data_IF_025073044967
#
_entry.id   IF_025073044967
#
_cell.length_a   1.000
_cell.length_b   1.000
_cell.length_c   1.000
_cell.angle_alpha   90.00
_cell.angle_beta   90.00
_cell.angle_gamma   90.00
#
_symmetry.space_group_name_H-M   'P 1'
#
loop_
_entity.id
_entity.type
_entity.pdbx_description
1 polymer ?
#
# COMPACT_ATOMS: atom_id res chain seq x y z
N UNK A 1 -9.46 -23.50 6.77
CA UNK A 1 -9.51 -21.79 7.64
C UNK A 1 -8.14 -21.70 7.89
N UNK A 2 -7.77 -20.56 7.59
CA UNK A 2 -6.89 -19.78 7.30
C UNK A 2 -6.39 -19.25 8.84
N UNK A 3 -5.38 -19.57 9.38
CA UNK A 3 -5.14 -18.60 10.69
C UNK A 3 -4.54 -17.44 10.69
N UNK A 4 -5.46 -16.34 11.37
CA UNK A 4 -5.21 -14.76 11.44
C UNK A 4 -3.99 -14.71 12.44
N UNK A 5 -3.04 -14.44 12.16
CA UNK A 5 -1.86 -14.61 13.87
C UNK A 5 -1.91 -13.04 14.79
N UNK A 6 -2.66 -12.66 14.14
CA UNK A 6 -3.22 -10.89 14.97
C UNK A 6 -4.32 -10.92 15.34
N UNK A 7 -4.30 -10.46 16.43
CA UNK A 7 -5.49 -9.61 17.51
C UNK A 7 -6.01 -8.09 16.95
N UNK A 8 -7.05 -7.52 16.33
CA UNK A 8 -6.66 -6.10 16.80
C UNK A 8 -7.90 -5.44 17.96
N UNK A 9 -7.32 -4.36 18.13
CA UNK A 9 -7.83 -3.25 19.23
C UNK A 9 -7.91 -2.25 18.64
N UNK A 10 -9.11 -1.45 19.69
CA UNK A 10 -9.41 -0.33 19.56
C UNK A 10 -8.43 0.57 20.00
N UNK A 11 -7.65 2.08 19.01
CA UNK A 11 -7.56 3.00 19.80
C UNK A 11 -8.35 4.04 20.25
N UNK A 12 -9.52 4.19 19.15
CA UNK A 12 -10.35 4.83 20.25
C UNK A 12 -10.48 4.90 21.24
N UNK A 13 -10.56 6.26 22.18
CA UNK A 13 -10.67 6.34 23.66
C UNK A 13 -12.40 5.46 23.85
N UNK A 14 -12.76 4.69 24.73
CA UNK A 14 -14.11 3.96 25.29
C UNK A 14 -15.03 4.17 25.04
N UNK A 15 -15.00 5.62 25.79
CA UNK A 15 -16.03 6.60 25.57
C UNK A 15 -16.88 7.11 24.32
N UNK A 16 -15.78 7.02 23.43
CA UNK A 16 -16.34 7.01 21.67
C UNK A 16 -16.96 5.95 21.01
N UNK A 17 -16.26 4.89 21.25
CA UNK A 17 -16.76 3.48 20.57
C UNK A 17 -17.82 3.53 19.89
N UNK A 18 -18.73 3.88 20.93
CA UNK A 18 -20.09 3.78 20.91
C UNK A 18 -20.76 4.94 19.46
N UNK A 19 -19.58 5.52 19.40
CA UNK A 19 -19.88 6.63 17.84
C UNK A 19 -19.65 6.11 16.68
N UNK A 20 -18.95 4.97 16.80
CA UNK A 20 -18.30 4.53 15.64
C UNK A 20 -19.26 3.48 14.59
N UNK A 21 -19.31 3.75 13.69
CA UNK A 21 -20.48 2.66 12.92
C UNK A 21 -20.45 1.46 12.90
N UNK A 22 -21.57 0.69 13.12
CA UNK A 22 -21.94 -0.66 13.59
C UNK A 22 -20.48 -1.66 12.18
N UNK A 23 -20.62 -0.96 11.42
CA UNK A 23 -19.79 -1.72 10.01
C UNK A 23 -18.23 -1.73 10.30
N UNK A 24 -17.98 -1.12 11.24
CA UNK A 24 -16.16 -0.56 11.77
C UNK A 24 -16.23 -0.71 13.09
N UNK A 25 -17.18 -1.40 14.11
CA UNK A 25 -16.97 -1.53 15.25
C UNK A 25 -16.07 -2.56 15.58
N UNK A 26 -15.43 -3.22 16.15
CA UNK A 26 -14.24 -4.50 16.60
C UNK A 26 -15.44 -5.12 17.33
N UNK A 27 -15.90 -6.40 16.97
CA UNK A 27 -16.41 -7.61 17.32
C UNK A 27 -16.43 -8.33 16.30
N UNK A 28 -17.17 -9.71 16.48
CA UNK A 28 -16.83 -11.01 15.76
C UNK A 28 -17.60 -11.06 14.06
N UNK A 29 -18.03 -9.77 13.95
CA UNK A 29 -19.09 -9.75 12.66
C UNK A 29 -18.24 -8.92 11.72
N UNK A 30 -16.87 -8.16 12.18
CA UNK A 30 -16.35 -7.26 11.69
C UNK A 30 -15.91 -7.84 10.49
N UNK A 31 -15.65 -7.52 9.12
CA UNK A 31 -15.41 -7.71 7.92
C UNK A 31 -13.43 -7.24 8.00
N UNK A 32 -13.16 -8.79 6.90
CA UNK A 32 -11.63 -8.45 7.07
C UNK A 32 -11.22 -6.75 6.29
N UNK A 33 -12.33 -6.43 5.01
CA UNK A 33 -12.40 -5.54 4.57
C UNK A 33 -12.43 -4.25 5.33
N UNK A 34 -13.46 -3.98 6.21
CA UNK A 34 -13.21 -3.06 7.22
C UNK A 34 -12.40 -2.98 8.07
N UNK A 35 -11.55 -3.84 8.86
CA UNK A 35 -10.55 -4.11 9.67
C UNK A 35 -9.00 -3.14 8.14
N UNK A 36 -8.89 -3.70 7.35
CA UNK A 36 -8.27 -3.47 6.04
C UNK A 36 -8.04 -1.96 6.42
N UNK A 37 -9.30 -1.12 6.08
CA UNK A 37 -9.44 0.26 5.87
C UNK A 37 -9.32 0.60 7.52
N UNK A 38 -9.73 0.14 8.42
CA UNK A 38 -9.28 0.64 9.72
C UNK A 38 -7.56 0.30 10.23
N UNK A 39 -6.59 -0.39 9.67
CA UNK A 39 -5.29 -0.48 9.65
C UNK A 39 -4.87 0.92 8.43
N UNK A 40 -5.66 0.78 7.88
CA UNK A 40 -4.91 1.76 6.37
C UNK A 40 -5.21 3.35 7.17
N UNK A 41 -6.04 3.25 8.00
CA UNK A 41 -6.40 4.73 7.88
C UNK A 41 -5.88 5.54 9.50
N UNK A 42 -5.33 4.04 10.04
CA UNK A 42 -4.33 4.72 11.35
C UNK A 42 -5.50 4.63 12.53
N UNK A 43 -6.42 3.45 12.98
CA UNK A 43 -7.31 3.18 13.97
C UNK A 43 -7.24 2.29 14.56
N UNK A 44 -6.16 1.24 14.77
CA UNK A 44 -5.90 0.01 15.43
C UNK A 44 -4.57 0.02 15.73
N UNK A 45 -5.03 -0.92 16.89
CA UNK A 45 -3.66 -1.15 17.31
C UNK A 45 -3.72 -2.99 17.47
N UNK A 46 -2.93 -3.19 16.98
CA UNK A 46 -2.40 -4.92 16.15
C UNK A 46 -1.10 -5.61 17.64
N UNK A 47 -1.83 -6.44 17.90
CA UNK A 47 -1.11 -7.60 18.83
C UNK A 47 -1.10 -8.97 18.23
N UNK A 48 0.09 -9.06 17.71
CA UNK A 48 0.94 -10.61 17.07
C UNK A 48 0.13 -11.27 18.22
N UNK A 49 -0.13 -12.42 17.81
CA UNK A 49 -0.72 -14.02 18.68
C UNK A 49 0.66 -14.75 19.30
N UNK A 50 1.29 -15.02 18.09
CA UNK A 50 2.22 -15.50 18.38
C UNK A 50 3.99 -15.11 19.45
N UNK A 51 3.79 -13.85 18.99
CA UNK A 51 4.99 -13.50 20.18
C UNK A 51 4.53 -12.63 20.61
N UNK A 52 3.03 -11.93 21.18
CA UNK A 52 2.63 -11.19 21.82
C UNK A 52 2.64 -9.82 22.06
N UNK A 53 3.96 -9.66 21.02
CA UNK A 53 4.16 -8.02 20.79
C UNK A 53 2.99 -7.32 20.47
N UNK A 54 2.72 -5.54 20.58
CA UNK A 54 1.48 -4.97 20.01
C UNK A 54 2.37 -3.98 19.07
N UNK A 55 1.85 -3.24 18.34
CA UNK A 55 2.11 -2.32 17.90
C UNK A 55 1.07 -1.06 17.73
N UNK A 56 0.68 0.10 17.16
CA UNK A 56 -0.01 0.85 17.25
C UNK A 56 -0.21 1.65 16.14
N UNK A 57 -1.09 1.29 14.84
CA UNK A 57 -0.95 2.27 13.69
C UNK A 57 -2.03 3.58 13.85
N UNK A 58 -1.09 4.58 13.61
CA UNK A 58 -1.75 6.20 13.40
C UNK A 58 -1.61 6.91 12.70
N UNK A 59 -0.74 6.48 11.56
CA UNK A 59 -0.37 7.01 10.10
C UNK A 59 -2.24 6.72 9.26
N UNK A 60 -2.58 7.74 8.71
CA UNK A 60 -3.54 7.78 8.00
C UNK A 60 -2.87 7.25 6.35
N UNK A 61 -2.95 6.13 5.53
CA UNK A 61 -2.17 6.47 4.35
C UNK A 61 -3.38 6.93 3.04
N UNK A 62 -4.69 6.99 3.52
CA UNK A 62 -5.58 7.41 2.33
C UNK A 62 -5.09 8.87 1.90
N UNK A 63 -4.51 9.30 2.66
CA UNK A 63 -4.46 10.97 2.43
C UNK A 63 -2.85 10.85 1.08
N UNK A 64 -2.45 11.38 0.04
CA UNK A 64 -1.27 11.97 -0.49
C UNK A 64 -0.16 12.05 0.32
N UNK A 65 1.17 11.63 0.53
CA UNK A 65 2.02 11.79 1.80
C UNK A 65 1.95 11.25 2.69
N UNK A 66 0.53 11.10 3.19
CA UNK A 66 0.42 10.34 4.56
C UNK A 66 0.63 11.79 5.34
N UNK A 67 -0.10 11.14 6.37
CA UNK A 67 -0.86 12.15 7.58
C UNK A 67 -0.55 11.12 8.77
N UNK A 68 -0.22 11.50 10.56
CA UNK A 68 -0.19 11.18 11.68
C UNK A 68 -1.56 11.62 12.37
N UNK A 69 -2.69 10.40 12.89
CA UNK A 69 -3.56 11.04 13.88
C UNK A 69 -2.90 10.93 14.95
N UNK A 70 -3.09 12.38 15.10
CA UNK A 70 -2.99 12.69 16.87
C UNK A 70 -3.34 12.31 17.74
N UNK A 71 -4.64 12.23 17.59
CA UNK A 71 -5.78 11.63 18.69
C UNK A 71 -6.80 10.80 17.65
N UNK A 72 -7.32 9.43 17.72
CA UNK A 72 -7.87 8.54 17.18
C UNK A 72 -9.43 9.00 18.11
N UNK A 73 -9.99 9.85 17.18
CA UNK A 73 -11.44 9.79 17.20
C UNK A 73 -12.09 8.84 16.97
N UNK A 74 -13.83 8.75 17.50
CA UNK A 74 -14.88 7.82 16.71
C UNK A 74 -15.01 8.33 15.10
N UNK A 75 -14.81 9.89 15.26
CA UNK A 75 -14.84 10.24 13.79
C UNK A 75 -13.88 9.80 12.53
N UNK A 76 -12.70 9.76 13.22
CA UNK A 76 -11.25 9.33 12.52
C UNK A 76 -11.46 8.99 11.24
N UNK A 77 -11.88 7.76 11.63
CA UNK A 77 -12.02 6.97 9.89
C UNK A 77 -12.91 7.80 8.77
N UNK A 78 -14.12 8.18 9.64
CA UNK A 78 -15.30 9.01 8.42
C UNK A 78 -14.26 10.79 7.67
N UNK A 79 -13.29 11.08 8.76
CA UNK A 79 -12.53 12.28 8.27
C UNK A 79 -11.49 11.45 7.23
N UNK A 80 -11.59 10.71 7.05
CA UNK A 80 -9.87 9.74 5.99
C UNK A 80 -10.84 9.50 5.12
N UNK A 81 -11.86 9.60 5.06
CA UNK A 81 -12.79 8.85 4.04
C UNK A 81 -13.73 10.25 3.60
N UNK A 82 -14.00 10.95 3.80
CA UNK A 82 -14.48 12.08 3.74
C UNK A 82 -13.69 13.52 3.57
N UNK A 83 -14.15 14.41 2.63
CA UNK A 83 -15.13 14.64 1.94
C UNK A 83 -15.29 13.79 0.59
N UNK A 84 -14.42 12.60 0.00
CA UNK A 84 -14.24 12.28 -0.55
C UNK A 84 -15.03 11.11 -1.36
N UNK A 85 -15.36 10.51 -0.60
CA UNK A 85 -16.84 9.24 0.01
C UNK A 85 -17.84 9.68 0.70
N UNK A 86 -18.87 9.06 0.36
CA UNK A 86 -19.53 9.02 1.65
C UNK A 86 -20.05 8.15 2.33
N UNK A 87 -19.46 8.09 3.84
CA UNK A 87 -19.10 7.37 5.27
C UNK A 87 -20.74 6.33 4.75
N UNK A 88 -21.88 6.78 4.52
CA UNK A 88 -22.82 5.53 4.30
C UNK A 88 -22.77 4.85 3.50
N UNK A 89 -22.79 5.34 2.04
CA UNK A 89 -22.36 4.17 0.92
C UNK A 89 -21.22 3.48 0.99
N UNK A 90 -20.42 3.49 1.76
CA UNK A 90 -18.97 2.33 2.05
C UNK A 90 -19.89 2.00 3.38
N UNK A 91 -20.38 1.93 3.79
CA UNK A 91 -21.09 1.51 4.64
C UNK A 91 -22.01 0.20 4.79
N UNK A 92 -22.88 0.92 3.25
CA UNK A 92 -23.82 -0.01 2.56
C UNK A 92 -22.77 -1.17 1.43
N UNK A 93 -21.50 -0.45 1.68
CA UNK A 93 -20.83 -1.44 0.20
C UNK A 93 -20.34 -2.41 1.21
N UNK A 94 -19.58 -2.37 2.43
CA UNK A 94 -18.82 -3.42 3.47
C UNK A 94 -20.49 -4.40 3.71
N UNK A 95 -21.35 -4.03 3.96
CA UNK A 95 -22.90 -4.71 3.79
C UNK A 95 -23.36 -5.83 2.95
N UNK A 96 -22.74 -5.23 1.72
CA UNK A 96 -22.48 -6.18 0.25
C UNK A 96 -21.87 -6.88 -0.07
N UNK A 97 -20.42 -6.30 0.38
CA UNK A 97 -18.90 -7.45 0.24
C UNK A 97 -18.72 -8.49 1.07
N UNK A 98 -19.48 -8.50 2.30
CA UNK A 98 -19.20 -8.98 3.64
C UNK A 98 -19.04 -10.79 3.26
N UNK A 99 -19.37 -11.49 2.20
CA UNK A 99 -19.22 -12.57 1.98
C UNK A 99 -18.56 -13.18 0.57
N UNK A 100 -18.19 -12.20 -0.67
CA UNK A 100 -18.27 -12.73 -1.32
C UNK A 100 -16.38 -13.01 -1.81
N UNK A 101 -15.84 -11.54 -0.94
CA UNK A 101 -14.21 -11.82 -1.01
C UNK A 101 -13.56 -11.76 0.10
N UNK A 102 -14.32 -12.35 0.75
CA UNK A 102 -13.79 -12.17 2.29
C UNK A 102 -12.58 -12.80 2.50
N UNK A 103 -11.70 -13.79 1.73
CA UNK A 103 -10.86 -14.15 1.80
C UNK A 103 -9.70 -13.74 1.14
N UNK A 104 -9.90 -13.25 -0.10
CA UNK A 104 -8.98 -11.91 -0.49
C UNK A 104 -8.64 -11.21 0.20
N UNK A 105 -9.81 -10.27 1.26
CA UNK A 105 -9.58 -9.50 1.96
C UNK A 105 -8.87 -9.64 3.11
N UNK A 106 -8.75 -11.03 3.48
CA UNK A 106 -8.62 -11.55 4.83
C UNK A 106 -7.11 -11.93 4.62
N UNK A 107 -6.53 -12.22 3.01
CA UNK A 107 -5.05 -12.52 2.89
C UNK A 107 -4.24 -11.31 2.77
N UNK A 108 -5.01 -10.36 1.89
CA UNK A 108 -4.49 -8.80 1.74
C UNK A 108 -4.43 -8.45 3.50
N UNK A 109 -5.12 -8.14 4.43
CA UNK A 109 -4.93 -7.68 5.98
C UNK A 109 -4.24 -8.74 6.42
N UNK A 110 -3.79 -9.40 6.43
CA UNK A 110 -2.25 -10.31 7.21
C UNK A 110 -1.14 -9.69 6.54
N UNK A 111 -1.04 -9.61 5.03
CA UNK A 111 0.06 -9.41 4.57
C UNK A 111 0.36 -7.41 4.83
N UNK A 112 -0.58 -6.43 4.70
CA UNK A 112 -0.53 -5.74 4.87
C UNK A 112 -0.19 -5.67 6.78
N UNK A 113 -0.78 -6.40 7.31
CA UNK A 113 -0.45 -6.05 9.32
C UNK A 113 1.12 -6.77 9.28
N UNK A 114 1.25 -7.62 8.67
CA UNK A 114 2.66 -8.18 8.69
C UNK A 114 3.84 -7.12 8.17
N UNK A 115 3.19 -6.26 7.13
CA UNK A 115 4.28 -5.42 6.83
C UNK A 115 4.65 -4.21 8.12
N UNK A 116 3.42 -3.65 8.76
CA UNK A 116 3.02 -3.15 9.77
C UNK A 116 3.99 -3.84 10.96
N UNK A 117 3.90 -4.39 11.32
CA UNK A 117 5.19 -5.14 12.36
C UNK A 117 5.96 -5.84 12.18
N UNK A 118 6.28 -5.70 10.76
CA UNK A 118 7.79 -6.00 10.33
C UNK A 118 8.36 -4.59 10.39
N UNK A 119 7.78 -3.31 10.50
CA UNK A 119 8.37 -2.52 10.05
C UNK A 119 8.35 -1.60 11.45
N UNK A 120 7.99 -2.11 12.24
CA UNK A 120 7.70 -1.06 13.79
C UNK A 120 8.86 -2.16 14.43
N UNK A 121 9.37 -3.14 13.96
CA UNK A 121 10.61 -3.98 14.62
C UNK A 121 11.34 -3.44 13.98
N UNK A 122 11.85 -2.42 12.96
CA UNK A 122 12.56 -2.18 12.44
C UNK A 122 13.67 -2.99 11.39
N UNK A 123 12.56 -4.15 10.80
CA UNK A 123 12.95 -5.46 9.84
C UNK A 123 12.04 -4.87 8.54
N UNK A 124 12.35 -3.67 7.56
CA UNK A 124 12.02 -2.97 7.22
C UNK A 124 12.26 -3.92 5.46
N UNK A 125 13.16 -4.78 4.90
CA UNK A 125 13.14 -6.12 4.03
C UNK A 125 12.06 -7.12 4.41
N UNK A 126 11.89 -7.52 5.36
CA UNK A 126 10.61 -8.26 5.41
C UNK A 126 9.42 -7.88 5.07
N UNK A 127 9.30 -6.77 6.10
CA UNK A 127 8.07 -5.43 5.69
C UNK A 127 7.84 -4.92 4.20
N UNK A 128 8.83 -4.93 3.45
CA UNK A 128 8.73 -5.12 2.03
C UNK A 128 8.30 -6.12 1.47
N UNK A 129 8.91 -7.08 1.37
CA UNK A 129 8.23 -8.52 1.33
C UNK A 129 6.77 -8.54 1.37
N UNK A 130 6.02 -8.97 2.40
CA UNK A 130 4.85 -8.50 2.59
C UNK A 130 4.22 -7.17 1.73
N UNK A 131 4.60 -6.44 1.75
CA UNK A 131 4.06 -5.19 0.78
C UNK A 131 4.27 -5.71 -0.89
N UNK A 132 5.11 -6.18 -1.38
CA UNK A 132 5.39 -6.57 -2.77
C UNK A 132 3.88 -7.65 -2.84
N UNK A 133 4.24 -8.63 -1.76
CA UNK A 133 3.28 -10.05 -2.16
C UNK A 133 1.97 -9.14 -1.92
N UNK A 134 1.34 -8.17 -1.43
CA UNK A 134 0.00 -7.72 -1.57
C UNK A 134 0.05 -6.80 -3.07
N UNK A 135 0.99 -6.67 -3.52
CA UNK A 135 1.28 -5.72 -4.58
C UNK A 135 0.72 -6.72 -5.56
N UNK A 136 1.38 -7.98 -5.59
CA UNK A 136 1.25 -9.28 -6.93
C UNK A 136 -0.46 -9.61 -6.40
N UNK A 137 -0.69 -9.68 -5.31
CA UNK A 137 -2.20 -9.91 -4.82
C UNK A 137 -2.96 -8.93 -5.62
N UNK A 138 -3.16 -7.55 -5.40
CA UNK A 138 -3.71 -6.63 -5.93
C UNK A 138 -3.68 -6.51 -7.39
N UNK A 139 -2.75 -6.71 -7.90
CA UNK A 139 -2.58 -6.28 -9.13
C UNK A 139 -3.48 -7.09 -10.40
N UNK A 140 -4.20 -8.07 -10.04
CA UNK A 140 -5.37 -8.69 -10.65
C UNK A 140 -6.18 -8.34 -10.17
N UNK A 141 -7.08 -8.42 -8.73
CA UNK A 141 -7.73 -8.04 -8.02
C UNK A 141 -8.80 -7.10 -8.29
N UNK A 142 -7.36 -5.51 -7.97
CA UNK A 142 -8.12 -4.65 -7.79
C UNK A 142 -8.79 -3.76 -8.97
N UNK A 143 -8.02 -4.20 -10.38
CA UNK A 143 -8.60 -4.13 -11.89
C UNK A 143 -9.90 -4.98 -11.57
N UNK A 144 -10.26 -6.09 -11.26
CA UNK A 144 -11.61 -6.82 -11.61
C UNK A 144 -12.13 -6.53 -10.50
N UNK A 145 -12.36 -6.04 -9.47
CA UNK A 145 -12.83 -5.42 -8.27
C UNK A 145 -13.87 -4.10 -9.02
N UNK A 146 -12.61 -3.25 -9.51
CA UNK A 146 -12.81 -2.22 -9.73
C UNK A 146 -14.19 -2.55 -11.12
N UNK A 147 -13.93 -3.28 -11.95
CA UNK A 147 -14.38 -3.82 -13.05
C UNK A 147 -15.81 -4.17 -12.89
N UNK A 148 -15.96 -4.83 -11.79
CA UNK A 148 -17.21 -5.57 -11.43
C UNK A 148 -18.04 -4.80 -11.23
N UNK A 149 -18.05 -3.71 -10.44
CA UNK A 149 -19.11 -1.92 -10.43
C UNK A 149 -19.02 -1.62 -10.96
N UNK A 150 -18.32 -1.66 -12.59
CA UNK A 150 -18.40 -0.68 -13.50
C UNK A 150 -19.96 -0.49 -14.27
N UNK A 151 -20.46 0.82 -14.44
CA UNK A 151 -21.40 0.77 -15.44
C UNK A 151 -21.84 0.68 -16.87
N UNK A 152 -20.15 0.28 -17.44
CA UNK A 152 -20.06 0.32 -18.53
C UNK A 152 -19.67 -1.26 -18.94
N UNK A 153 -20.06 -2.32 -18.95
CA UNK A 153 -19.97 -3.66 -18.84
C UNK A 153 -18.85 -4.02 -20.71
N UNK A 154 -19.48 -3.33 -21.52
CA UNK A 154 -19.04 -3.57 -22.56
C UNK A 154 -17.39 -3.39 -22.68
N UNK A 155 -17.35 -1.97 -22.29
CA UNK A 155 -16.26 -0.71 -22.29
C UNK A 155 -15.22 -1.62 -21.54
N UNK A 156 -15.94 -1.97 -20.58
CA UNK A 156 -14.95 -3.04 -19.17
C UNK A 156 -14.53 -4.17 -19.80
N UNK A 157 -15.36 -4.97 -20.40
CA UNK A 157 -15.02 -6.27 -21.26
C UNK A 157 -13.71 -6.11 -22.30
N UNK A 158 -13.99 -5.12 -22.94
CA UNK A 158 -13.19 -5.07 -24.15
C UNK A 158 -12.06 -4.53 -23.34
N UNK A 159 -12.16 -3.82 -22.91
CA UNK A 159 -10.79 -3.19 -22.06
C UNK A 159 -10.03 -4.55 -21.47
N UNK A 160 -10.91 -5.06 -20.53
CA UNK A 160 -10.13 -6.31 -19.89
C UNK A 160 -9.39 -7.11 -21.20
N UNK A 161 -9.97 -7.71 -21.88
CA UNK A 161 -9.40 -8.97 -23.10
C UNK A 161 -8.74 -7.74 -23.58
N UNK A 162 -8.32 -6.96 -24.38
CA UNK A 162 -7.62 -6.12 -24.71
C UNK A 162 -6.72 -5.96 -24.15
N UNK A 163 -6.19 -6.08 -22.72
CA UNK A 163 -5.23 -5.89 -21.47
C UNK A 163 -4.55 -6.94 -21.29
N UNK A 164 -5.48 -8.50 -21.69
CA UNK A 164 -5.10 -9.60 -21.69
C UNK A 164 -4.41 -10.23 -22.50
N UNK A 165 -5.20 -9.59 -23.72
CA UNK A 165 -4.15 -9.79 -25.41
C UNK A 165 -3.00 -9.42 -25.68
N UNK A 166 -3.02 -7.94 -24.94
CA UNK A 166 -1.89 -7.22 -25.35
C UNK A 166 -0.92 -7.25 -24.37
N UNK A 167 -1.12 -7.97 -22.98
CA UNK A 167 0.42 -7.98 -22.16
C UNK A 167 0.25 -9.69 -21.46
N UNK A 168 1.77 -9.86 -21.32
CA UNK A 168 2.07 -11.43 -20.73
C UNK A 168 2.84 -11.19 -19.58
N UNK A 169 2.50 -9.98 -18.82
CA UNK A 169 2.83 -9.26 -17.59
C UNK A 169 2.14 -8.56 -17.00
N UNK A 170 1.60 -9.29 -16.17
CA UNK A 170 0.17 -8.79 -14.72
C UNK A 170 0.78 -7.26 -13.85
N UNK A 171 1.76 -6.95 -14.35
CA UNK A 171 2.33 -5.56 -13.63
C UNK A 171 2.41 -4.97 -14.39
N UNK A 172 2.37 -4.47 -15.64
CA UNK A 172 2.35 -3.88 -17.16
C UNK A 172 0.87 -3.62 -16.98
N UNK A 173 -0.24 -4.57 -16.93
CA UNK A 173 -1.66 -4.84 -16.90
C UNK A 173 -1.95 -3.70 -15.46
N UNK A 174 -1.19 -3.96 -14.29
CA UNK A 174 -1.61 -3.20 -13.48
C UNK A 174 -0.87 -1.82 -13.22
N UNK A 175 -0.23 -1.45 -14.04
CA UNK A 175 0.58 0.22 -14.10
C UNK A 175 -0.45 0.75 -14.94
N UNK A 176 -0.87 -0.43 -15.99
CA UNK A 176 -1.87 0.76 -17.33
C UNK A 176 -3.36 1.17 -16.36
N UNK A 177 -3.93 0.23 -15.50
CA UNK A 177 -5.08 0.44 -15.08
C UNK A 177 -4.74 1.55 -13.76
N UNK A 178 -3.51 1.31 -13.02
CA UNK A 178 -3.46 2.79 -12.24
C UNK A 178 -3.48 3.89 -12.78
N UNK A 179 -2.86 4.05 -13.70
CA UNK A 179 -2.40 5.43 -14.59
C UNK A 179 -4.27 5.73 -15.60
N UNK A 180 -5.29 4.85 -15.22
CA UNK A 180 -6.37 5.10 -15.96
C UNK A 180 -6.92 5.84 -14.87
N UNK A 181 -7.14 4.91 -13.46
CA UNK A 181 -7.57 5.39 -12.37
C UNK A 181 -7.42 6.40 -11.95
N UNK A 182 -6.04 7.33 -11.81
CA UNK A 182 -5.57 8.15 -11.19
C UNK A 182 -5.51 9.44 -12.74
N UNK A 183 -5.95 9.80 -13.63
CA UNK A 183 -6.11 10.10 -14.67
C UNK A 183 -7.49 11.27 -14.04
N UNK A 184 -6.27 12.74 -14.57
CA UNK A 184 -7.25 14.13 -13.96
C UNK A 184 -7.00 13.97 -12.77
N UNK A 185 -6.66 13.26 -11.81
CA UNK A 185 -6.31 13.32 -10.09
C UNK A 185 -5.30 14.28 -9.89
N UNK A 186 -4.38 14.16 -10.77
CA UNK A 186 -2.59 14.89 -9.84
C UNK A 186 -1.81 13.66 -9.37
N UNK A 187 -2.07 12.65 -8.87
CA UNK A 187 -1.30 12.09 -7.86
C UNK A 187 -0.14 11.29 -9.25
N UNK A 188 0.05 10.79 -9.93
CA UNK A 188 0.77 10.72 -11.11
C UNK A 188 2.04 11.82 -11.15
N UNK A 189 1.45 12.96 -11.07
CA UNK A 189 2.68 13.94 -11.30
C UNK A 189 3.36 14.42 -10.01
N UNK A 190 2.81 13.81 -8.78
CA UNK A 190 3.19 14.35 -7.54
C UNK A 190 4.43 13.89 -7.38
N UNK A 191 5.39 14.83 -6.64
CA UNK A 191 6.56 14.29 -6.13
C UNK A 191 6.86 13.65 -5.25
N UNK A 192 7.76 12.66 -4.77
CA UNK A 192 8.36 12.36 -3.71
C UNK A 192 9.72 12.10 -4.08
N UNK A 193 10.15 12.65 -2.61
CA UNK A 193 11.23 12.53 -2.16
C UNK A 193 11.69 11.49 -1.40
N UNK A 194 13.20 10.60 -1.80
CA UNK A 194 13.53 9.43 -1.47
C UNK A 194 15.16 10.39 -0.41
N UNK A 195 15.13 10.28 1.13
CA UNK A 195 16.12 10.64 1.70
C UNK A 195 17.29 9.46 2.20
N UNK A 196 18.62 9.84 1.86
CA UNK A 196 19.32 8.89 2.46
C UNK A 196 19.80 9.83 3.85
N UNK A 197 19.71 9.07 5.10
CA UNK A 197 19.88 9.24 6.11
C UNK A 197 20.68 8.52 6.99
N UNK A 198 21.55 7.75 6.66
CA UNK A 198 22.41 6.86 7.73
C UNK A 198 23.93 7.68 8.08
N UNK A 199 23.94 7.24 9.18
CA UNK A 199 25.06 7.45 9.97
C UNK A 199 26.53 7.49 9.02
N UNK A 200 26.57 6.25 7.96
CA UNK A 200 27.67 5.94 7.52
C UNK A 200 27.72 6.63 6.06
N UNK A 201 28.35 7.45 5.70
CA UNK A 201 28.18 8.08 3.66
C UNK A 201 28.46 7.12 2.88
N UNK A 202 29.49 6.37 3.03
CA UNK A 202 29.45 4.89 2.11
C UNK A 202 27.91 4.17 1.87
N UNK A 203 26.64 3.74 3.20
CA UNK A 203 25.66 3.45 2.96
C UNK A 203 24.86 4.38 2.03
N UNK A 204 24.85 5.57 2.33
CA UNK A 204 24.16 6.69 1.74
C UNK A 204 24.45 6.38 0.43
N UNK A 205 25.84 7.01 -0.13
CA UNK A 205 26.37 6.67 -1.12
C UNK A 205 25.76 5.42 -2.07
N UNK A 206 25.76 4.42 -1.81
CA UNK A 206 25.31 3.46 -2.45
C UNK A 206 23.84 2.78 -2.57
N UNK A 207 23.02 3.43 -1.66
CA UNK A 207 21.64 3.71 -1.69
C UNK A 207 21.54 4.59 -2.18
N UNK A 208 21.88 5.77 -2.42
CA UNK A 208 21.57 7.23 -3.67
C UNK A 208 21.99 6.24 -5.14
N UNK A 209 22.81 5.84 -5.42
CA UNK A 209 23.82 4.87 -6.88
C UNK A 209 22.33 4.13 -7.16
N UNK A 210 21.99 3.27 -6.27
CA UNK A 210 20.77 1.75 -6.71
C UNK A 210 19.99 2.72 -6.92
N UNK A 211 19.02 3.73 -6.64
CA UNK A 211 17.99 4.14 -6.79
C UNK A 211 17.84 5.35 -8.25
N UNK A 212 19.09 5.92 -8.36
CA UNK A 212 20.26 6.91 -9.52
C UNK A 212 19.79 5.68 -10.71
N UNK A 213 20.16 4.01 -10.47
CA UNK A 213 19.94 3.40 -11.60
C UNK A 213 18.38 2.92 -12.38
N UNK A 214 17.41 3.09 -10.83
CA UNK A 214 16.25 2.40 -11.54
C UNK A 214 15.35 3.91 -11.84
N UNK A 215 15.46 4.98 -11.42
CA UNK A 215 14.86 6.01 -12.11
C UNK A 215 15.62 6.71 -13.09
N UNK A 216 15.08 6.78 -14.43
CA UNK A 216 15.23 7.76 -15.30
C UNK A 216 15.93 9.07 -15.51
N UNK A 217 17.11 9.57 -15.76
CA UNK A 217 17.47 10.58 -15.16
C UNK A 217 16.17 11.32 -15.87
N UNK A 218 15.45 11.66 -16.45
CA UNK A 218 14.42 12.38 -17.06
C UNK A 218 13.56 12.48 -16.70
N UNK A 219 13.01 11.28 -15.55
CA UNK A 219 11.78 11.38 -14.18
C UNK A 219 12.61 12.06 -13.05
N UNK A 220 13.54 12.38 -13.17
CA UNK A 220 14.16 13.02 -11.69
C UNK A 220 14.05 14.62 -11.47
N UNK A 221 13.03 14.93 -10.63
CA UNK A 221 12.79 16.41 -10.46
C UNK A 221 13.41 17.03 -9.47
N UNK A 222 14.33 16.09 -8.34
CA UNK A 222 15.67 16.85 -8.06
C UNK A 222 16.34 15.89 -7.52
N UNK A 223 17.75 16.67 -7.25
CA UNK A 223 18.88 15.51 -7.25
C UNK A 223 19.92 16.04 -5.93
N UNK A 224 19.63 15.75 -4.73
CA UNK A 224 20.89 16.07 -3.74
C UNK A 224 22.04 14.76 -3.53
N UNK A 225 23.37 14.87 -4.15
CA UNK A 225 23.72 14.19 -4.30
C UNK A 225 24.38 13.73 -2.96
N UNK A 226 24.04 12.01 -3.06
CA UNK A 226 24.23 10.72 -2.05
C UNK A 226 23.16 11.24 -0.21
N UNK A 227 22.14 12.43 -0.61
CA UNK A 227 21.46 12.76 0.21
C UNK A 227 19.65 12.62 0.24
N UNK A 228 19.60 13.07 -1.14
CA UNK A 228 18.16 12.95 -1.67
C UNK A 228 17.86 12.86 -3.33
N UNK A 229 16.99 11.96 -3.59
CA UNK A 229 16.03 11.80 -4.92
C UNK A 229 14.95 12.30 -4.57
N UNK A 230 14.60 12.85 -6.03
CA UNK A 230 12.99 13.11 -6.03
C UNK A 230 12.49 12.98 -6.93
N UNK A 231 11.37 12.39 -7.65
CA UNK A 231 10.44 11.84 -8.69
C UNK A 231 9.18 12.13 -8.89
N UNK A 232 8.40 11.35 -9.76
CA UNK A 232 7.30 11.27 -9.08
C UNK A 232 6.84 10.59 -9.00
N UNK A 233 5.18 10.25 -8.42
CA UNK A 233 4.50 8.93 -7.93
C UNK A 233 4.38 8.00 -8.96
N UNK A 234 4.18 7.82 -10.54
CA UNK A 234 4.65 7.79 -11.56
C UNK A 234 5.54 6.35 -11.56
N UNK A 235 6.52 6.83 -11.21
CA UNK A 235 7.90 5.69 -10.92
C UNK A 235 8.12 4.98 -9.64
N UNK A 236 6.60 4.90 -8.60
CA UNK A 236 7.13 4.26 -7.16
C UNK A 236 6.95 2.89 -7.82
N UNK A 237 5.97 2.40 -8.38
CA UNK A 237 5.96 0.80 -9.06
C UNK A 237 7.19 0.47 -9.74
N UNK A 238 7.30 0.97 -10.43
CA UNK A 238 8.48 0.99 -11.30
C UNK A 238 10.21 0.68 -10.62
N UNK A 239 9.93 1.60 -10.02
CA UNK A 239 11.02 1.34 -8.79
C UNK A 239 11.23 0.41 -7.66
N UNK A 240 10.26 0.09 -7.34
CA UNK A 240 9.64 -1.73 -6.45
C UNK A 240 10.01 -2.65 -7.35
N UNK A 241 9.37 -2.69 -8.28
CA UNK A 241 9.32 -3.72 -9.53
C UNK A 241 10.81 -3.75 -9.61
N UNK A 242 11.97 -3.19 -9.81
CA UNK A 242 13.22 -3.42 -10.19
C UNK A 242 14.06 -3.88 -9.32
N UNK A 243 13.54 -3.12 -7.87
CA UNK A 243 14.16 -3.08 -6.39
C UNK A 243 13.89 -4.93 -6.22
N UNK A 244 13.04 -5.22 -6.41
CA UNK A 244 12.39 -6.87 -5.92
C UNK A 244 13.00 -7.63 -6.95
N UNK A 245 13.35 -7.56 -8.10
CA UNK A 245 13.90 -8.37 -9.23
C UNK A 245 15.00 -8.19 -9.02
N UNK A 246 15.83 -7.18 -8.93
CA UNK A 246 17.24 -7.13 -8.64
C UNK A 246 18.13 -7.84 -7.42
N UNK A 247 17.33 -7.24 -6.46
CA UNK A 247 17.84 -7.88 -5.14
C UNK A 247 17.41 -9.38 -4.36
N UNK A 248 16.30 -9.48 -5.07
CA UNK A 248 15.49 -10.76 -4.25
C UNK A 248 16.04 -12.07 -5.52
N UNK A 249 15.87 -11.68 -6.31
CA UNK A 249 16.19 -12.45 -7.79
C UNK A 249 17.32 -12.39 -8.44
N UNK A 250 18.58 -13.25 -7.47
CA UNK A 250 19.70 -12.82 -7.78
C UNK A 250 19.60 -13.96 -8.83
N UNK A 251 19.68 -13.73 -10.24
CA UNK A 251 19.85 -14.37 -11.53
C UNK A 251 21.10 -14.08 -11.87
N UNK A 252 22.27 -15.31 -12.13
CA UNK A 252 23.34 -14.83 -12.55
C UNK A 252 23.81 -15.26 -13.77
N UNK A 253 22.38 -14.94 -14.12
CA UNK A 253 22.42 -14.48 -15.67
C UNK A 253 21.90 -13.87 -16.59
N UNK A 254 21.59 -12.70 -15.56
CA UNK A 254 20.88 -11.52 -16.71
C UNK A 254 20.87 -10.34 -16.53
N UNK A 255 20.75 -9.06 -16.60
CA UNK A 255 20.89 -7.66 -16.20
C UNK A 255 21.72 -7.86 -15.00
N UNK A 256 22.42 -6.75 -14.70
CA UNK A 256 23.40 -6.02 -13.50
C UNK A 256 22.60 -6.55 -12.55
N UNK A 257 22.32 -7.44 -11.09
CA UNK A 257 21.71 -7.69 -10.30
C UNK A 257 22.27 -6.64 -8.98
N UNK A 258 21.75 -6.30 -8.10
CA UNK A 258 22.20 -6.01 -6.91
C UNK A 258 23.10 -6.51 -6.45
N UNK A 259 24.28 -6.99 -5.86
CA UNK A 259 25.59 -7.76 -5.63
C UNK A 259 25.33 -7.59 -3.84
N UNK A 260 25.18 -8.26 -2.84
CA UNK A 260 25.25 -7.93 -1.51
C UNK A 260 26.47 -7.27 -0.91
N UNK A 261 27.19 -6.82 -1.57
CA UNK A 261 28.28 -5.06 -1.86
C UNK A 261 28.22 -4.17 -2.20
N UNK A 262 26.44 -4.09 -2.88
CA UNK A 262 26.23 -2.98 -3.18
C UNK A 262 24.87 -2.40 -2.26
N UNK A 263 24.33 -3.45 -1.37
CA UNK A 263 23.49 -2.79 -0.27
C UNK A 263 24.31 -3.24 1.03
N UNK A 264 24.79 -2.54 1.93
CA UNK A 264 25.47 -3.00 3.18
C UNK A 264 24.38 -3.17 4.04
N UNK A 265 23.32 -2.03 4.08
CA UNK A 265 22.11 -2.62 5.23
C UNK A 265 20.90 -2.58 4.26
N UNK A 266 20.19 -3.75 4.06
CA UNK A 266 19.13 -3.64 3.37
C UNK A 266 17.48 -2.95 4.19
N UNK A 267 17.49 -3.45 5.27
CA UNK A 267 16.69 -2.26 6.20
C UNK A 267 16.59 -1.07 6.36
N UNK A 268 17.78 -0.67 5.80
CA UNK A 268 17.96 1.22 6.00
C UNK A 268 17.73 1.43 4.39
N UNK A 269 17.61 0.77 3.27
CA UNK A 269 17.61 0.70 2.43
C UNK A 269 15.97 1.06 1.87
N UNK A 270 15.15 -0.13 2.24
CA UNK A 270 13.82 -0.54 2.01
C UNK A 270 12.77 0.23 3.39
N UNK A 271 13.44 0.74 4.09
CA UNK A 271 13.21 1.64 5.17
C UNK A 271 12.74 2.74 4.51
N UNK A 272 13.51 3.21 3.33
CA UNK A 272 12.99 4.58 2.30
C UNK A 272 12.06 4.87 1.43
N UNK A 273 11.59 2.94 1.51
CA UNK A 273 10.30 2.96 0.17
C UNK A 273 9.22 2.35 0.51
N UNK A 274 9.37 1.70 1.42
CA UNK A 274 7.96 1.12 2.12
C UNK A 274 6.87 1.41 2.52
N UNK A 275 7.18 3.23 3.15
CA UNK A 275 5.84 4.06 3.58
C UNK A 275 5.38 4.59 1.94
N UNK A 276 6.37 5.01 1.40
CA UNK A 276 5.62 5.28 -0.36
C UNK A 276 5.56 4.75 -0.95
N UNK A 277 5.54 3.16 -1.13
CA UNK A 277 4.68 2.05 -1.74
C UNK A 277 3.26 2.07 -1.21
N UNK A 278 3.54 1.88 0.45
CA UNK A 278 1.86 1.36 0.92
C UNK A 278 1.01 2.79 1.15
N UNK A 279 1.69 4.11 1.30
CA UNK A 279 0.77 4.87 0.40
C UNK A 279 0.00 5.05 -0.82
N UNK A 280 1.04 4.46 -1.56
CA UNK A 280 0.65 3.95 -3.27
C UNK A 280 -0.14 3.01 -3.01
N UNK A 281 -0.19 2.58 -2.49
CA UNK A 281 -1.24 0.66 -2.68
C UNK A 281 -2.39 1.46 -2.11
N UNK A 282 -2.79 2.52 -0.63
CA UNK A 282 -4.18 2.43 -0.23
C UNK A 282 -4.41 3.56 -0.91
N UNK A 283 -3.84 4.68 -1.46
CA UNK A 283 -4.71 5.28 -2.35
C UNK A 283 -5.15 4.98 -3.55
N UNK A 284 -4.85 3.62 -4.31
CA UNK A 284 -5.17 3.20 -5.31
C UNK A 284 -6.55 2.66 -5.08
N UNK A 285 -6.93 1.91 -3.48
CA UNK A 285 -7.51 1.04 -3.00
C UNK A 285 -8.81 1.96 -2.30
N UNK A 286 -8.29 3.55 -1.81
CA UNK A 286 -8.94 4.46 -1.68
C UNK A 286 -10.05 5.13 -2.83
N UNK A 287 -9.42 5.21 -4.06
CA UNK A 287 -9.95 5.68 -5.78
C UNK A 287 -11.00 4.86 -5.97
N UNK A 288 -10.50 3.26 -5.91
CA UNK A 288 -11.69 1.85 -5.90
C UNK A 288 -12.74 2.46 -5.44
N UNK A 289 -12.96 2.56 -3.51
CA UNK A 289 -13.91 2.50 -2.87
C UNK A 289 -14.18 3.96 -3.48
N UNK A 290 -13.80 5.09 -3.68
CA UNK A 290 -14.66 6.10 -4.60
C UNK A 290 -15.54 6.02 -5.75
N UNK A 291 -15.26 4.82 -6.19
CA UNK A 291 -15.81 4.84 -7.25
C UNK A 291 -17.02 3.67 -7.56
N UNK A 292 -16.90 3.32 -6.56
CA UNK A 292 -18.46 2.34 -6.15
C UNK A 292 -19.21 3.31 -4.62
N UNK A 293 -18.78 4.31 -4.41
CA UNK A 293 -19.72 5.18 -3.62
C UNK A 293 -19.93 6.76 -3.98
N UNK A 294 -19.31 6.44 -5.44
CA UNK A 294 -19.87 8.33 -5.93
C UNK A 294 -21.34 7.69 -6.21
#
# INVERSE_FOLDING_TARGET
>A
MSYNPYQYDELVDPKYVRFIKPEFVLNSSISNEALLIRILTGTLRCTNLITSDSFDQYDNYFILGRDTNAVVKSTTIRTCLEPEISFTKVCEFLKSSTTLNNSFFENLLIEVTSCFYRRQKGHNTMAFLHLYRSLEYISYSFPLIYASHSRDYYGTFDRIKNYFDASKNELLFFDAFVKKLFNGLGYLDTPVTFNFNSLVPQINKNHYNIFKLFIPNEKILSDSKNLSVTTSYDQILDLCVNLRNRYFHFAMGGKRNIKGTDILESDILFGIINDELLNWIALIYNEILKTFCA
#
